data_IF_454268358016
#
_entry.id   IF_454268358016
#
_cell.length_a   1.000
_cell.length_b   1.000
_cell.length_c   1.000
_cell.angle_alpha   90.00
_cell.angle_beta   90.00
_cell.angle_gamma   90.00
#
_symmetry.space_group_name_H-M   'P 1'
#
loop_
_entity.id
_entity.type
_entity.pdbx_description
1 polymer ?
#
# COMPACT_ATOMS: atom_id res chain seq x y z
N UNK A 1 22.12 -24.12 15.12
CA UNK A 1 22.62 -22.99 14.50
C UNK A 1 22.16 -21.70 14.86
N UNK A 2 21.03 -21.24 14.41
CA UNK A 2 19.86 -19.91 14.75
C UNK A 2 19.98 -19.89 16.14
N UNK A 3 19.52 -21.19 17.20
CA UNK A 3 19.50 -21.09 18.42
C UNK A 3 20.85 -20.28 19.40
N UNK A 4 21.79 -20.89 18.71
CA UNK A 4 23.16 -19.98 19.47
C UNK A 4 23.55 -18.71 19.01
N UNK A 5 23.15 -18.61 17.94
CA UNK A 5 23.22 -17.36 17.30
C UNK A 5 22.36 -16.09 17.82
N UNK A 6 21.11 -16.50 18.64
CA UNK A 6 19.99 -15.95 19.23
C UNK A 6 20.33 -15.15 20.40
N UNK A 7 21.28 -16.37 21.21
CA UNK A 7 21.95 -16.02 22.34
C UNK A 7 22.88 -15.32 22.67
N UNK A 8 24.06 -15.60 21.45
CA UNK A 8 25.38 -14.73 21.43
C UNK A 8 24.52 -13.31 21.57
N UNK A 9 24.04 -12.88 20.48
CA UNK A 9 22.96 -11.39 20.27
C UNK A 9 22.67 -10.82 21.21
N UNK A 10 21.55 -11.93 21.99
CA UNK A 10 20.95 -11.00 23.02
C UNK A 10 21.81 -10.86 24.17
N UNK A 11 23.09 -11.66 24.10
CA UNK A 11 24.81 -11.28 25.46
C UNK A 11 25.40 -10.06 24.68
N UNK A 12 24.98 -10.14 23.62
CA UNK A 12 25.88 -9.16 23.39
C UNK A 12 25.03 -7.54 23.39
N UNK A 13 23.47 -7.76 23.50
CA UNK A 13 23.01 -6.39 23.33
C UNK A 13 22.93 -6.07 24.89
N UNK A 14 23.03 -7.04 26.42
CA UNK A 14 22.88 -6.94 27.51
C UNK A 14 24.91 -6.39 27.78
N UNK A 15 25.10 -6.44 27.09
CA UNK A 15 26.73 -6.21 27.34
C UNK A 15 26.97 -4.35 26.78
N UNK A 16 26.13 -4.25 26.27
CA UNK A 16 26.80 -2.73 24.82
C UNK A 16 25.37 -1.69 25.43
N UNK A 17 23.81 -2.55 25.58
CA UNK A 17 22.71 -1.31 25.80
C UNK A 17 22.07 -1.56 27.42
N UNK A 18 21.78 -0.75 27.46
CA UNK A 18 20.59 -0.60 28.58
C UNK A 18 18.98 -1.35 28.67
N UNK A 19 19.25 -2.22 29.28
CA UNK A 19 18.16 -2.94 29.52
C UNK A 19 16.90 -2.29 29.85
N UNK A 20 16.03 -2.22 29.58
CA UNK A 20 14.67 -1.68 30.62
C UNK A 20 14.13 -2.63 31.24
N UNK A 21 14.90 -2.37 32.97
CA UNK A 21 14.13 -3.27 33.92
C UNK A 21 12.93 -2.29 34.91
N UNK A 22 12.23 -3.11 35.93
CA UNK A 22 11.62 -2.13 36.74
C UNK A 22 11.74 -1.41 37.81
N UNK A 23 13.26 -2.38 38.08
CA UNK A 23 14.20 -1.76 39.56
C UNK A 23 15.07 -0.48 39.07
N UNK A 24 15.02 -0.45 37.87
CA UNK A 24 16.43 1.04 37.49
C UNK A 24 15.06 2.17 37.14
N UNK A 25 14.47 1.75 36.22
CA UNK A 25 13.36 2.54 35.09
C UNK A 25 12.29 2.13 35.49
N UNK A 26 11.65 2.33 36.82
CA UNK A 26 10.06 1.84 36.76
C UNK A 26 9.45 2.52 36.29
N UNK A 27 8.89 3.68 35.92
CA UNK A 27 8.14 4.42 34.81
C UNK A 27 8.17 4.11 33.39
N UNK A 28 9.29 3.72 32.54
CA UNK A 28 9.44 3.66 31.59
C UNK A 28 9.09 1.81 31.07
N UNK A 29 9.27 1.13 32.37
CA UNK A 29 8.94 -0.03 32.31
C UNK A 29 7.86 -0.05 32.31
N UNK A 30 7.23 0.49 33.26
CA UNK A 30 5.50 0.81 33.03
C UNK A 30 4.38 0.94 31.92
N UNK A 31 5.61 2.11 31.25
CA UNK A 31 5.10 2.92 30.37
C UNK A 31 4.93 2.01 29.38
N UNK A 32 5.58 1.37 28.98
CA UNK A 32 5.91 0.05 28.18
C UNK A 32 5.29 -0.69 27.80
N UNK A 33 4.66 -1.52 28.78
CA UNK A 33 4.63 -2.79 29.55
C UNK A 33 2.62 -2.10 29.22
N UNK A 34 2.23 -1.24 29.79
CA UNK A 34 0.75 -0.73 29.67
C UNK A 34 0.53 -0.80 28.33
N UNK A 35 1.32 -0.53 27.68
CA UNK A 35 1.39 0.04 25.68
C UNK A 35 1.09 -1.37 24.90
N UNK A 36 1.90 -1.98 25.39
CA UNK A 36 1.70 -4.01 25.41
C UNK A 36 0.55 -4.48 24.86
N UNK A 37 0.03 -4.16 26.81
CA UNK A 37 -1.19 -4.58 27.55
C UNK A 37 -2.40 -3.94 26.33
N UNK A 38 -2.25 -3.02 26.45
CA UNK A 38 -3.28 -1.83 25.29
C UNK A 38 -3.27 -2.55 23.35
N UNK A 39 -2.36 -3.17 23.28
CA UNK A 39 -3.17 -3.79 22.02
C UNK A 39 -2.98 -5.50 22.26
N UNK A 40 -3.22 -5.57 23.23
CA UNK A 40 -3.34 -6.91 23.47
C UNK A 40 -2.41 -8.14 22.68
N UNK A 41 -1.11 -7.56 23.08
CA UNK A 41 0.46 -8.08 22.26
C UNK A 41 0.29 -9.29 23.48
N UNK A 42 0.75 -10.27 22.46
CA UNK A 42 0.22 -11.62 24.26
C UNK A 42 2.00 -12.26 24.65
N UNK A 43 2.94 -11.59 23.33
CA UNK A 43 4.78 -12.18 23.30
C UNK A 43 5.23 -11.43 24.63
N UNK A 44 6.17 -11.64 25.35
CA UNK A 44 6.98 -11.09 26.07
C UNK A 44 7.91 -9.89 25.06
N UNK A 45 8.21 -9.28 25.84
CA UNK A 45 9.21 -8.11 25.14
C UNK A 45 10.05 -7.16 25.74
N UNK A 46 11.47 -7.89 25.54
CA UNK A 46 12.32 -6.93 25.84
C UNK A 46 12.80 -5.45 25.14
N UNK A 47 12.76 -4.78 26.57
CA UNK A 47 13.41 -3.21 25.48
C UNK A 47 15.08 -2.86 25.82
N UNK A 48 15.37 -2.34 25.14
CA UNK A 48 16.47 -1.64 25.25
C UNK A 48 16.75 -0.55 24.82
N UNK A 49 17.38 0.64 25.46
CA UNK A 49 17.78 1.98 24.92
C UNK A 49 19.79 1.52 24.92
N UNK A 50 19.65 2.16 23.13
CA UNK A 50 20.93 2.39 23.14
C UNK A 50 21.44 4.15 23.01
N UNK A 51 22.47 4.31 23.56
CA UNK A 51 23.04 5.48 23.29
C UNK A 51 23.22 5.96 22.06
N UNK A 52 22.54 6.74 21.56
CA UNK A 52 22.53 7.40 19.98
C UNK A 52 21.83 8.84 20.28
N UNK A 53 22.52 9.08 18.74
CA UNK A 53 21.93 11.33 18.72
C UNK A 53 20.86 10.98 17.66
N UNK A 54 20.90 9.77 16.94
CA UNK A 54 19.83 9.31 15.87
C UNK A 54 18.47 9.30 16.55
N UNK A 55 17.32 10.19 15.70
CA UNK A 55 15.83 9.74 16.66
C UNK A 55 15.51 8.44 16.04
N UNK A 56 15.08 7.54 16.66
CA UNK A 56 15.32 6.21 16.24
C UNK A 56 14.69 4.78 16.78
N UNK A 57 13.86 4.44 16.61
CA UNK A 57 13.41 2.93 17.28
C UNK A 57 13.65 1.63 16.08
N UNK A 58 13.68 0.33 16.67
CA UNK A 58 13.68 -0.65 15.97
C UNK A 58 13.70 -1.80 16.60
N UNK A 59 12.57 -2.42 16.02
CA UNK A 59 12.26 -4.34 16.50
C UNK A 59 13.07 -5.15 15.73
N UNK A 60 13.53 -6.12 16.40
CA UNK A 60 14.84 -7.45 15.31
C UNK A 60 13.80 -8.44 15.23
N UNK A 61 13.60 -8.70 13.96
CA UNK A 61 12.60 -9.52 13.55
C UNK A 61 13.88 -10.75 13.30
N UNK A 62 13.59 -11.85 13.69
CA UNK A 62 14.65 -12.91 13.37
C UNK A 62 14.70 -13.81 15.03
N UNK A 63 13.75 -13.80 16.43
CA UNK A 63 14.17 -14.05 17.09
C UNK A 63 12.73 -15.01 17.01
N UNK A 64 13.23 -16.07 17.71
CA UNK A 64 12.24 -17.37 17.69
C UNK A 64 11.30 -16.97 18.45
N UNK A 65 10.00 -17.75 18.37
CA UNK A 65 8.55 -17.54 18.69
C UNK A 65 8.57 -17.52 20.31
N UNK A 66 9.64 -18.49 20.78
CA UNK A 66 9.37 -18.70 22.29
C UNK A 66 10.06 -17.58 22.90
N UNK A 67 10.72 -17.04 22.37
CA UNK A 67 12.18 -16.34 23.26
C UNK A 67 10.78 -14.47 22.98
N UNK A 68 11.48 -13.81 23.98
CA UNK A 68 11.05 -12.38 23.63
C UNK A 68 11.78 -11.45 22.83
N UNK A 69 10.11 -10.79 22.12
CA UNK A 69 10.24 -9.94 21.53
C UNK A 69 11.85 -8.84 21.70
N UNK A 70 12.51 -8.34 20.71
CA UNK A 70 13.35 -7.65 21.11
C UNK A 70 12.96 -5.71 20.68
N UNK A 71 12.47 -4.87 21.52
CA UNK A 71 12.37 -3.44 20.81
C UNK A 71 13.80 -2.66 21.30
N UNK A 72 14.47 -2.04 20.34
CA UNK A 72 15.79 -0.96 21.06
C UNK A 72 15.64 0.33 20.43
N UNK A 73 15.66 1.19 21.78
CA UNK A 73 14.86 3.01 21.40
C UNK A 73 16.22 3.42 21.35
N UNK A 74 16.45 4.79 20.36
CA UNK A 74 17.31 5.31 20.87
C UNK A 74 17.53 6.27 21.95
N UNK A 75 18.31 6.62 22.66
CA UNK A 75 18.04 7.60 23.76
C UNK A 75 17.71 8.78 23.61
N UNK A 76 18.17 9.45 22.13
CA UNK A 76 17.03 10.84 21.88
C UNK A 76 15.99 10.75 21.59
N UNK A 77 15.42 10.03 20.80
CA UNK A 77 13.61 9.47 21.02
C UNK A 77 13.26 9.86 22.15
N UNK A 78 13.81 9.04 23.43
CA UNK A 78 13.31 9.04 25.01
C UNK A 78 13.24 10.48 25.12
N UNK A 79 14.51 11.51 25.01
CA UNK A 79 14.58 12.72 25.88
C UNK A 79 13.76 13.91 24.84
N UNK A 80 13.47 13.11 23.47
CA UNK A 80 12.62 13.92 22.80
C UNK A 80 11.39 14.21 22.64
N UNK A 81 10.96 12.55 23.05
CA UNK A 81 9.59 12.19 23.09
C UNK A 81 8.19 12.60 24.56
N UNK A 82 7.32 12.91 24.28
CA UNK A 82 6.10 12.82 25.42
C UNK A 82 5.69 11.60 25.69
N UNK A 83 5.08 10.96 26.38
CA UNK A 83 4.70 9.24 27.04
C UNK A 83 3.53 8.95 25.93
N UNK A 84 2.43 9.81 25.70
CA UNK A 84 1.81 9.26 24.24
C UNK A 84 2.36 9.33 23.10
N UNK A 85 3.39 10.38 22.64
CA UNK A 85 4.53 9.88 21.88
C UNK A 85 5.36 8.91 21.62
N UNK A 86 6.02 8.39 22.89
CA UNK A 86 6.68 7.11 23.11
C UNK A 86 5.74 5.99 22.55
N UNK A 87 4.37 6.12 23.22
CA UNK A 87 3.39 5.32 23.43
C UNK A 87 3.02 4.78 21.88
N UNK A 88 2.83 5.80 20.97
CA UNK A 88 2.98 5.59 19.77
C UNK A 88 4.36 5.19 18.34
N UNK A 89 5.30 5.24 18.61
CA UNK A 89 6.68 4.63 18.59
C UNK A 89 6.29 3.14 19.02
N UNK A 90 6.38 2.72 20.17
CA UNK A 90 6.28 1.59 20.84
C UNK A 90 5.15 0.34 20.03
N UNK A 91 3.90 1.54 19.94
CA UNK A 91 3.07 0.85 19.36
C UNK A 91 3.03 0.18 17.95
N UNK A 92 3.72 1.74 17.05
CA UNK A 92 4.22 1.24 15.38
C UNK A 92 5.44 -0.10 15.64
N UNK A 93 6.11 -0.12 16.18
CA UNK A 93 7.32 -1.20 16.48
C UNK A 93 6.66 -2.81 16.64
N UNK A 94 5.38 -2.42 17.86
CA UNK A 94 4.59 -3.54 17.98
C UNK A 94 3.64 -4.01 16.15
N UNK A 95 3.07 -3.00 15.39
CA UNK A 95 2.44 -3.27 14.57
C UNK A 95 3.26 -3.54 13.28
N UNK A 96 3.95 -4.04 13.22
CA UNK A 96 5.47 -4.32 12.37
C UNK A 96 5.22 -5.95 12.81
N UNK A 97 5.40 -6.49 14.39
CA UNK A 97 5.14 -7.80 14.85
C UNK A 97 3.84 -8.31 14.24
N UNK A 98 2.66 -7.66 14.89
CA UNK A 98 1.44 -7.97 14.63
C UNK A 98 0.63 -8.71 12.96
N UNK A 99 1.46 -7.34 12.05
CA UNK A 99 1.15 -7.42 10.46
C UNK A 99 2.26 -8.12 10.13
N UNK A 100 3.43 -9.08 10.96
CA UNK A 100 4.19 -10.03 10.43
C UNK A 100 5.00 -9.32 9.26
N UNK A 101 5.15 -8.51 9.18
CA UNK A 101 5.97 -7.41 8.04
C UNK A 101 7.57 -8.19 7.60
N UNK A 102 8.13 -8.80 8.23
CA UNK A 102 9.33 -9.62 9.06
C UNK A 102 9.45 -10.97 8.26
N UNK A 103 8.07 -11.79 7.90
CA UNK A 103 8.10 -12.92 7.49
C UNK A 103 8.24 -12.51 5.65
N UNK A 104 7.79 -11.80 5.08
CA UNK A 104 7.94 -11.46 3.95
C UNK A 104 9.58 -10.78 3.81
N UNK A 105 10.29 -10.18 4.64
CA UNK A 105 11.70 -9.72 3.91
C UNK A 105 12.25 -10.84 4.37
N UNK A 106 12.39 -11.72 5.38
CA UNK A 106 13.28 -12.91 5.33
C UNK A 106 13.38 -13.92 3.96
N UNK A 107 11.63 -13.96 3.30
CA UNK A 107 11.30 -14.37 1.99
C UNK A 107 12.52 -13.88 1.00
N UNK A 108 12.31 -12.89 0.94
CA UNK A 108 13.19 -11.38 -0.25
C UNK A 108 14.03 -11.73 -0.01
N UNK A 109 15.14 -11.26 1.41
CA UNK A 109 16.64 -11.55 1.29
C UNK A 109 16.80 -13.39 0.83
N UNK A 110 15.84 -13.79 1.49
CA UNK A 110 16.63 -15.57 1.19
C UNK A 110 17.11 -15.59 -0.29
N UNK A 111 15.78 -15.14 -1.14
CA UNK A 111 15.96 -15.66 -2.65
C UNK A 111 16.46 -14.44 -3.36
N UNK A 112 16.64 -13.37 -2.49
CA UNK A 112 17.68 -12.58 -3.30
C UNK A 112 18.95 -11.50 -2.18
N UNK A 113 19.52 -12.23 -1.66
CA UNK A 113 20.45 -11.57 -0.86
C UNK A 113 21.03 -10.23 -0.72
N UNK A 114 21.05 -9.69 -2.30
CA UNK A 114 21.08 -8.49 -2.97
C UNK A 114 19.84 -7.91 -3.81
N UNK A 115 18.95 -7.62 -3.47
CA UNK A 115 17.78 -7.53 -3.72
C UNK A 115 18.16 -6.39 -5.06
N UNK A 116 18.69 -5.32 -5.06
CA UNK A 116 19.02 -4.42 -6.06
C UNK A 116 19.78 -4.97 -7.28
N UNK A 117 20.89 -5.51 -7.11
CA UNK A 117 21.73 -6.20 -8.38
C UNK A 117 21.01 -7.42 -8.33
N UNK A 118 20.26 -8.12 -7.85
CA UNK A 118 19.87 -9.11 -8.20
C UNK A 118 19.03 -9.67 -8.42
N UNK A 119 17.71 -8.71 -8.58
CA UNK A 119 15.77 -8.84 -8.55
C UNK A 119 15.56 -8.29 -9.99
N UNK A 120 14.72 -8.29 -10.36
CA UNK A 120 13.94 -7.53 -11.29
C UNK A 120 13.46 -6.35 -10.88
N UNK A 121 13.59 -5.11 -12.02
CA UNK A 121 13.34 -3.78 -10.97
C UNK A 121 11.83 -4.01 -10.90
N UNK A 122 10.97 -4.32 -11.41
CA UNK A 122 9.29 -4.41 -11.08
C UNK A 122 9.28 -5.32 -9.76
N UNK A 123 10.06 -6.25 -9.13
CA UNK A 123 9.94 -7.22 -7.73
C UNK A 123 10.97 -6.05 -6.26
N UNK A 124 11.50 -5.42 -7.37
CA UNK A 124 12.21 -4.21 -6.14
C UNK A 124 11.19 -2.62 -5.88
N UNK A 125 10.86 -2.62 -6.85
CA UNK A 125 9.21 -1.51 -7.05
C UNK A 125 7.93 -2.07 -5.90
N UNK A 126 7.71 -3.64 -6.34
CA UNK A 126 7.12 -4.17 -5.19
C UNK A 126 6.90 -4.49 -3.89
N UNK A 127 7.91 -4.57 -3.65
CA UNK A 127 8.54 -4.70 -2.37
C UNK A 127 8.75 -3.54 -1.16
N UNK A 128 9.82 -2.59 -2.01
CA UNK A 128 9.53 -1.25 -1.71
C UNK A 128 8.01 -0.53 -1.28
N UNK A 129 7.22 -0.48 -2.09
CA UNK A 129 6.01 -0.09 -2.25
C UNK A 129 5.19 -1.02 -0.99
N UNK A 130 5.10 -2.40 -1.41
CA UNK A 130 4.85 -3.14 0.52
C UNK A 130 4.98 -2.60 1.72
N UNK A 131 6.93 -2.57 1.45
CA UNK A 131 7.23 -2.12 3.19
C UNK A 131 6.81 -0.42 3.34
N UNK A 132 6.40 0.07 2.07
CA UNK A 132 5.60 1.28 2.70
C UNK A 132 4.27 1.43 3.28
N UNK A 133 3.59 0.47 2.58
CA UNK A 133 2.05 -0.02 3.02
C UNK A 133 2.00 -0.38 4.33
N UNK A 134 3.19 -1.50 4.82
CA UNK A 134 3.36 -1.87 5.94
C UNK A 134 3.96 -0.53 7.20
N UNK A 135 4.61 0.27 6.67
CA UNK A 135 4.68 1.51 7.69
C UNK A 135 3.12 2.22 8.24
N UNK A 136 2.74 2.69 7.10
CA UNK A 136 1.01 2.80 7.37
C UNK A 136 -0.25 1.83 8.40
N UNK A 137 0.26 0.55 8.12
CA UNK A 137 -0.12 -0.13 9.08
C UNK A 137 0.51 -0.21 10.24
N UNK A 138 1.45 -0.03 10.56
CA UNK A 138 2.54 0.13 12.03
C UNK A 138 1.51 1.25 12.44
N UNK A 139 1.62 2.49 11.53
CA UNK A 139 1.22 3.89 12.52
C UNK A 139 -0.67 3.91 12.52
N UNK A 140 -0.97 2.54 12.09
CA UNK A 140 -2.71 2.44 12.53
C UNK A 140 -2.33 1.88 13.75
N UNK A 141 -1.65 0.96 14.63
CA UNK A 141 -1.47 0.12 15.71
C UNK A 141 -0.40 1.69 16.35
N UNK A 142 0.53 1.69 16.29
CA UNK A 142 1.01 3.53 16.70
C UNK A 142 -0.53 4.24 17.47
N UNK A 143 -0.89 4.74 16.23
CA UNK A 143 -2.21 5.56 16.68
C UNK A 143 -3.08 4.83 18.16
N UNK A 144 -3.80 3.45 17.58
CA UNK A 144 -4.10 2.81 18.85
C UNK A 144 -3.71 2.46 20.27
N UNK A 145 -2.17 2.63 20.62
CA UNK A 145 -1.11 2.50 21.39
C UNK A 145 -1.42 3.96 22.21
N UNK A 146 -1.29 5.07 21.43
CA UNK A 146 -1.09 6.50 22.12
C UNK A 146 -2.74 6.94 22.27
N UNK A 147 -3.82 6.85 21.55
CA UNK A 147 -4.98 7.21 21.52
C UNK A 147 -5.19 8.73 21.24
N UNK A 148 -4.28 9.24 20.69
CA UNK A 148 -4.22 10.87 20.54
C UNK A 148 -3.27 11.33 19.51
N UNK A 149 -4.68 11.50 18.85
CA UNK A 149 -4.11 11.95 17.42
C UNK A 149 -3.07 13.30 16.88
N UNK A 150 -3.13 14.04 18.19
CA UNK A 150 -2.25 15.45 18.26
C UNK A 150 -0.52 14.64 18.74
N UNK A 151 -0.85 13.93 19.50
CA UNK A 151 0.44 13.27 19.98
C UNK A 151 1.33 12.47 18.88
N UNK A 152 0.55 11.68 17.88
CA UNK A 152 0.80 10.82 16.52
C UNK A 152 1.50 11.94 15.69
N UNK A 153 0.60 13.08 15.46
CA UNK A 153 1.26 14.00 14.31
C UNK A 153 2.63 14.67 14.58
N UNK A 154 2.89 15.09 16.13
CA UNK A 154 3.55 15.63 16.59
C UNK A 154 4.41 14.72 16.51
N UNK A 155 4.53 13.72 16.83
CA UNK A 155 5.70 12.66 16.66
C UNK A 155 6.13 12.72 15.65
N UNK A 156 5.82 12.69 14.68
CA UNK A 156 6.49 12.78 12.63
C UNK A 156 6.92 14.15 13.04
N UNK A 157 6.45 15.34 13.14
CA UNK A 157 6.61 16.63 13.54
C UNK A 157 8.41 16.25 13.72
N UNK A 158 8.78 15.78 15.26
CA UNK A 158 9.72 15.59 16.00
C UNK A 158 10.83 14.56 15.19
N UNK A 159 10.33 13.51 14.80
CA UNK A 159 11.26 12.58 13.91
C UNK A 159 11.90 13.38 13.00
N UNK A 160 11.06 13.94 11.87
CA UNK A 160 11.24 14.59 10.71
C UNK A 160 12.09 15.80 11.24
N UNK A 161 12.26 16.45 11.66
CA UNK A 161 12.72 18.00 12.70
C UNK A 161 13.75 17.87 13.65
N UNK A 162 13.85 16.91 14.27
CA UNK A 162 14.83 16.40 15.79
C UNK A 162 14.63 17.78 16.57
N UNK A 163 13.45 18.23 16.23
CA UNK A 163 13.70 19.41 17.54
C UNK A 163 12.34 19.18 18.93
N UNK A 164 13.11 19.42 19.93
CA UNK A 164 12.20 19.52 20.91
C UNK A 164 11.20 20.66 20.78
N UNK A 165 9.84 20.67 20.98
CA UNK A 165 8.80 21.30 21.06
C UNK A 165 8.32 22.28 22.28
N UNK A 166 9.02 21.71 23.24
CA UNK A 166 8.83 22.31 24.65
C UNK A 166 8.64 23.81 24.20
N UNK A 167 8.03 24.56 24.58
CA UNK A 167 7.77 26.14 24.44
C UNK A 167 7.63 26.51 23.33
N UNK A 168 7.68 25.58 21.98
CA UNK A 168 7.30 26.42 20.82
C UNK A 168 5.73 25.85 20.49
N UNK A 169 5.22 26.85 20.14
CA UNK A 169 3.82 27.11 19.88
C UNK A 169 3.61 26.77 18.57
N UNK A 170 3.21 25.15 18.61
CA UNK A 170 3.18 24.23 16.99
C UNK A 170 1.20 24.19 16.60
N UNK A 171 1.13 24.71 15.77
CA UNK A 171 -0.13 23.96 15.39
C UNK A 171 -0.60 23.11 14.55
N UNK A 172 -0.45 21.84 15.44
CA UNK A 172 -0.71 20.75 14.25
C UNK A 172 -1.64 20.86 13.14
N UNK A 173 -2.86 21.31 13.54
CA UNK A 173 -3.85 21.71 12.60
C UNK A 173 -3.23 22.30 11.24
N UNK A 174 -2.65 23.28 11.78
CA UNK A 174 -1.84 24.09 10.28
C UNK A 174 -1.13 23.00 9.48
N UNK A 175 -0.01 22.01 10.22
CA UNK A 175 0.61 21.46 9.83
C UNK A 175 0.25 19.81 8.80
N UNK A 176 -0.61 19.71 9.38
CA UNK A 176 -1.91 18.62 8.14
C UNK A 176 -2.17 19.93 7.54
N UNK A 177 -2.57 20.91 7.47
CA UNK A 177 -3.55 21.71 6.44
C UNK A 177 -2.10 21.68 5.67
N UNK A 178 -0.79 21.97 6.04
CA UNK A 178 0.34 21.72 5.02
C UNK A 178 0.88 20.76 4.13
N UNK A 179 0.71 19.60 5.25
CA UNK A 179 1.33 18.07 4.17
C UNK A 179 0.07 17.96 3.17
N UNK A 180 -1.34 18.12 3.79
CA UNK A 180 -2.50 18.01 2.22
C UNK A 180 -2.23 19.13 1.11
N UNK A 181 -1.66 19.92 1.52
CA UNK A 181 -1.08 20.91 -0.21
C UNK A 181 -0.29 20.10 -0.44
N UNK A 182 0.78 19.41 0.24
CA UNK A 182 2.28 18.62 -0.54
C UNK A 182 1.15 17.41 -1.22
N UNK A 183 0.30 16.94 -0.54
CA UNK A 183 -0.35 15.44 -1.38
C UNK A 183 -0.93 16.26 -2.43
N UNK A 184 -1.41 17.06 -2.49
CA UNK A 184 -2.53 17.44 -3.71
C UNK A 184 -1.07 17.44 -4.60
N UNK A 185 -0.22 18.34 -4.68
CA UNK A 185 1.24 18.22 -5.86
C UNK A 185 1.38 17.06 -6.02
N UNK A 186 1.76 16.24 -4.90
CA UNK A 186 2.31 14.50 -5.38
C UNK A 186 1.20 14.03 -6.31
N UNK A 187 0.07 13.78 -5.87
CA UNK A 187 -1.10 13.19 -6.29
C UNK A 187 -1.57 13.78 -7.91
N UNK A 188 -1.32 14.44 -7.94
CA UNK A 188 -0.63 15.06 -9.63
C UNK A 188 0.43 15.09 -10.66
N UNK A 189 1.12 13.89 -10.15
CA UNK A 189 2.52 13.96 -10.40
C UNK A 189 3.73 15.16 -11.15
N UNK A 190 3.23 15.84 -9.54
CA UNK A 190 4.81 17.11 -10.11
C UNK A 190 5.63 16.42 -9.37
N UNK A 191 5.54 15.74 -7.92
CA UNK A 191 6.89 15.13 -7.82
C UNK A 191 6.85 13.58 -8.01
N UNK A 192 8.18 13.41 -8.68
CA UNK A 192 8.27 12.33 -9.06
C UNK A 192 9.30 11.64 -8.30
N UNK A 193 9.27 10.43 -8.11
CA UNK A 193 10.10 9.43 -7.74
C UNK A 193 10.32 10.12 -5.73
N UNK A 194 9.22 9.25 -4.73
CA UNK A 194 10.03 9.26 -3.39
C UNK A 194 9.65 7.86 -3.84
N UNK A 195 9.86 7.00 -4.30
CA UNK A 195 9.92 5.49 -4.62
C UNK A 195 11.47 5.31 -4.47
N UNK A 196 11.99 5.86 -3.82
CA UNK A 196 13.60 5.50 -2.88
C UNK A 196 13.97 5.38 -1.71
N UNK A 197 13.08 5.47 -0.83
CA UNK A 197 12.92 5.36 0.32
C UNK A 197 11.79 4.16 0.81
N UNK A 198 12.39 3.81 1.84
CA UNK A 198 11.42 2.26 2.73
C UNK A 198 10.12 2.74 3.14
N UNK A 199 10.04 4.60 3.75
CA UNK A 199 8.94 4.75 4.56
C UNK A 199 8.20 5.73 2.96
N UNK A 200 6.97 5.52 3.49
CA UNK A 200 6.11 6.69 2.24
C UNK A 200 6.54 8.04 3.18
N UNK A 201 6.28 9.35 2.00
CA UNK A 201 6.27 10.44 2.25
C UNK A 201 5.60 10.92 4.12
N UNK A 202 5.63 11.34 4.66
CA UNK A 202 5.42 12.01 5.82
C UNK A 202 4.25 12.18 5.57
N UNK A 203 3.48 13.11 4.77
CA UNK A 203 2.68 13.63 4.44
C UNK A 203 1.69 12.30 3.91
N UNK A 204 1.99 11.53 3.60
CA UNK A 204 1.17 10.31 3.53
C UNK A 204 0.75 9.72 4.92
N UNK A 205 1.68 9.54 5.66
CA UNK A 205 1.68 9.19 6.73
C UNK A 205 0.79 9.99 8.02
N UNK A 206 0.76 11.48 8.14
CA UNK A 206 0.00 11.94 8.71
C UNK A 206 -0.98 11.84 8.25
N UNK A 207 -1.76 12.33 6.71
CA UNK A 207 -2.49 11.86 6.23
C UNK A 207 -3.75 11.24 6.87
N UNK A 208 -2.63 9.97 6.66
CA UNK A 208 -3.08 8.45 6.97
C UNK A 208 -3.97 8.23 8.91
N UNK A 209 -3.00 9.35 9.13
CA UNK A 209 -3.45 9.05 10.88
C UNK A 209 -4.75 10.14 11.00
N UNK A 210 -4.69 11.04 10.33
CA UNK A 210 -5.06 12.14 10.68
C UNK A 210 -6.76 11.33 10.07
N UNK A 211 -6.69 10.68 9.28
CA UNK A 211 -8.30 10.12 8.33
C UNK A 211 -8.93 8.94 9.24
N UNK A 212 -7.45 8.29 9.76
CA UNK A 212 -8.18 7.09 10.72
C UNK A 212 -8.56 7.91 12.30
N UNK A 213 -7.95 9.18 12.99
CA UNK A 213 -8.64 9.99 13.59
C UNK A 213 -10.19 10.50 13.68
N UNK A 214 -10.30 11.11 12.55
CA UNK A 214 -11.10 11.97 12.41
C UNK A 214 -12.42 11.73 11.27
N UNK A 215 -12.11 10.57 10.45
CA UNK A 215 -13.30 10.19 9.56
C UNK A 215 -14.67 9.73 10.62
N UNK A 216 -15.58 10.51 9.64
CA UNK A 216 -16.94 10.18 10.55
C UNK A 216 -17.76 9.04 9.82
N UNK A 217 -17.40 8.27 9.11
CA UNK A 217 -17.78 6.76 8.52
C UNK A 217 -16.22 6.29 8.43
N UNK A 218 -16.86 4.56 7.91
CA UNK A 218 -16.01 3.52 7.29
C UNK A 218 -15.63 4.14 6.35
N UNK A 219 -16.64 4.33 5.64
CA UNK A 219 -16.95 4.86 3.83
C UNK A 219 -15.79 6.18 3.30
N UNK A 220 -15.94 6.98 4.19
CA UNK A 220 -15.36 7.98 4.61
C UNK A 220 -13.19 7.96 4.49
N UNK A 221 -12.94 6.57 5.56
CA UNK A 221 -12.06 6.86 5.56
C UNK A 221 -11.29 5.46 4.72
N UNK A 222 -12.25 4.48 4.29
CA UNK A 222 -11.57 3.70 3.00
C UNK A 222 -11.95 4.92 1.79
N UNK A 223 -12.29 5.42 1.27
CA UNK A 223 -12.48 6.39 0.65
C UNK A 223 -10.45 7.50 0.42
N UNK A 224 -10.38 7.54 1.63
CA UNK A 224 -9.25 8.24 1.89
C UNK A 224 -7.99 7.37 1.89
N UNK A 225 -8.03 6.04 2.39
CA UNK A 225 -6.89 5.34 2.41
C UNK A 225 -6.64 4.40 1.01
N UNK A 226 -7.42 4.59 0.55
CA UNK A 226 -7.62 4.11 -1.73
C UNK A 226 -6.81 5.01 -1.91
N UNK A 227 -7.16 6.70 -1.70
CA UNK A 227 -5.85 7.77 -2.72
C UNK A 227 -5.14 7.56 -2.11
N UNK A 228 -4.58 7.29 -0.90
CA UNK A 228 -3.41 7.16 -0.26
C UNK A 228 -2.08 6.03 -0.60
N UNK A 229 -3.12 4.71 -0.32
CA UNK A 229 -2.51 3.23 -1.07
C UNK A 229 -1.98 3.73 -2.60
N UNK A 230 -2.82 4.41 -3.37
CA UNK A 230 -3.18 4.26 -4.58
C UNK A 230 -1.81 5.43 -4.53
N UNK A 231 -1.24 6.35 -4.01
CA UNK A 231 0.19 7.52 -4.26
C UNK A 231 0.97 6.68 -4.08
N UNK A 232 0.86 5.41 -3.40
CA UNK A 232 2.59 4.68 -2.60
C UNK A 232 2.24 3.24 -4.08
N UNK A 233 1.43 2.99 -4.70
CA UNK A 233 1.25 1.82 -5.26
C UNK A 233 1.61 1.85 -6.86
N UNK A 234 1.26 2.99 -7.30
CA UNK A 234 0.85 3.79 -8.46
C UNK A 234 2.36 3.40 -8.97
N UNK A 235 2.06 2.97 -10.56
CA UNK A 235 4.09 3.16 -11.67
C UNK A 235 3.24 4.51 -12.35
N UNK A 236 2.53 4.55 -12.52
CA UNK A 236 2.30 6.14 -13.76
C UNK A 236 1.72 7.44 -12.64
N UNK A 237 1.88 8.58 -12.91
CA UNK A 237 1.49 10.02 -12.46
C UNK A 237 0.46 10.82 -12.64
N UNK A 238 -0.61 10.24 -13.85
CA UNK A 238 -1.54 10.66 -14.35
C UNK A 238 -2.45 10.75 -13.47
N UNK A 239 -3.50 11.57 -13.81
CA UNK A 239 -5.03 11.84 -12.90
C UNK A 239 -5.78 10.72 -13.54
N UNK A 240 -5.66 10.57 -14.47
CA UNK A 240 -6.72 9.38 -15.08
C UNK A 240 -6.19 8.21 -15.41
N UNK A 241 -5.05 8.22 -14.78
CA UNK A 241 -4.26 6.46 -14.54
C UNK A 241 -4.93 6.19 -13.20
N UNK A 242 -5.47 6.30 -12.43
CA UNK A 242 -6.06 6.10 -11.40
C UNK A 242 -8.03 5.52 -11.68
N UNK A 243 -8.53 5.99 -12.74
CA UNK A 243 -9.51 5.26 -13.34
C UNK A 243 -9.41 3.96 -13.85
N UNK A 244 -8.16 4.61 -14.94
CA UNK A 244 -8.13 2.96 -16.05
C UNK A 244 -7.92 2.01 -15.31
N UNK A 245 -6.96 1.41 -14.39
CA UNK A 245 -7.16 0.16 -13.58
C UNK A 245 -8.45 0.02 -13.17
N UNK A 246 -9.32 0.34 -12.63
CA UNK A 246 -10.75 0.23 -12.00
C UNK A 246 -11.82 0.31 -13.19
N UNK A 247 -11.65 0.84 -14.30
CA UNK A 247 -12.41 1.27 -15.87
C UNK A 247 -12.06 -0.40 -15.78
N UNK A 248 -10.44 -0.89 -16.24
CA UNK A 248 -10.21 -2.34 -16.90
C UNK A 248 -10.92 -3.82 -16.07
N UNK A 249 -10.85 -3.65 -14.59
CA UNK A 249 -11.29 -4.39 -13.46
C UNK A 249 -12.88 -4.87 -13.95
N UNK A 250 -13.48 -3.54 -13.81
CA UNK A 250 -15.14 -3.71 -14.14
C UNK A 250 -15.04 -3.90 -15.26
N UNK A 251 -14.59 -3.54 -16.59
CA UNK A 251 -14.96 -4.01 -17.95
C UNK A 251 -14.71 -5.42 -17.89
N UNK A 252 -13.29 -6.36 -17.69
CA UNK A 252 -13.05 -7.20 -17.54
C UNK A 252 -14.02 -8.26 -16.93
N UNK A 253 -14.72 -7.96 -15.60
CA UNK A 253 -15.34 -8.58 -14.78
C UNK A 253 -16.51 -8.80 -15.27
N UNK A 254 -17.18 -7.56 -15.97
CA UNK A 254 -18.52 -7.46 -16.99
C UNK A 254 -18.45 -8.26 -18.03
N UNK A 255 -17.19 -8.33 -18.59
CA UNK A 255 -17.38 -9.69 -19.69
C UNK A 255 -17.42 -10.72 -19.47
N UNK A 256 -16.31 -10.97 -18.46
CA UNK A 256 -15.74 -12.60 -18.36
C UNK A 256 -16.97 -13.38 -17.54
N UNK A 257 -18.37 -12.36 -16.83
CA UNK A 257 -19.20 -12.83 -15.97
C UNK A 257 -20.26 -13.25 -17.09
N UNK A 258 -20.22 -12.50 -18.42
CA UNK A 258 -21.57 -12.92 -19.25
C UNK A 258 -22.29 -13.80 -19.24
N UNK A 259 -21.50 -15.03 -19.39
CA UNK A 259 -21.95 -16.35 -18.63
C UNK A 259 -22.41 -17.27 -17.82
N UNK A 260 -21.75 -16.67 -17.00
CA UNK A 260 -21.54 -16.95 -15.37
C UNK A 260 -20.37 -17.59 -15.20
N UNK A 261 -19.31 -17.74 -15.72
CA UNK A 261 -18.16 -18.51 -15.61
C UNK A 261 -16.78 -17.64 -15.67
N UNK A 262 -16.33 -16.92 -14.83
CA UNK A 262 -14.91 -16.48 -15.36
C UNK A 262 -13.67 -17.31 -15.38
N UNK A 263 -13.03 -17.70 -16.25
CA UNK A 263 -12.30 -18.14 -16.57
C UNK A 263 -10.78 -18.28 -16.01
N UNK A 264 -9.75 -19.01 -15.94
CA UNK A 264 -8.59 -18.40 -15.59
C UNK A 264 -7.39 -17.62 -15.92
N UNK A 265 -8.06 -17.71 -17.50
CA UNK A 265 -7.41 -17.04 -18.66
C UNK A 265 -7.52 -15.56 -18.76
N UNK A 266 -9.45 -15.23 -18.77
CA UNK A 266 -9.91 -13.87 -18.36
C UNK A 266 -9.31 -13.40 -17.24
N UNK A 267 -9.06 -13.93 -16.10
CA UNK A 267 -8.56 -13.53 -14.91
C UNK A 267 -6.98 -12.74 -15.18
N UNK A 268 -6.43 -13.91 -15.84
CA UNK A 268 -4.93 -13.53 -15.85
C UNK A 268 -4.90 -12.30 -17.32
N UNK A 269 -5.85 -11.89 -17.98
CA UNK A 269 -5.75 -10.95 -18.88
C UNK A 269 -6.36 -9.85 -18.29
N UNK A 270 -7.11 -9.57 -17.48
CA UNK A 270 -7.42 -8.34 -16.87
C UNK A 270 -6.37 -7.86 -16.10
N UNK A 271 -6.03 -9.09 -15.32
CA UNK A 271 -4.64 -8.87 -14.18
C UNK A 271 -3.22 -8.26 -14.97
N UNK A 272 -3.04 -8.76 -16.21
CA UNK A 272 -2.01 -8.27 -16.79
C UNK A 272 -2.20 -6.77 -17.19
N UNK A 273 -3.44 -6.53 -17.61
CA UNK A 273 -3.85 -5.15 -18.63
C UNK A 273 -3.19 -4.07 -17.00
N UNK A 274 -4.03 -4.30 -15.75
CA UNK A 274 -4.11 -3.41 -14.74
C UNK A 274 -2.37 -3.41 -14.17
N UNK A 275 -1.87 -4.33 -14.44
CA UNK A 275 -0.41 -4.26 -13.82
C UNK A 275 0.35 -3.20 -14.80
N UNK A 276 0.00 -2.90 -15.39
CA UNK A 276 0.29 -1.85 -16.38
C UNK A 276 0.69 -0.37 -15.84
N UNK A 277 -0.25 -0.28 -14.76
CA UNK A 277 -0.92 0.91 -14.18
C UNK A 277 0.03 1.10 -12.42
N UNK A 278 -0.96 -0.29 -11.99
CA UNK A 278 -1.01 -0.60 -10.25
C UNK A 278 0.56 -1.82 -10.54
N UNK A 279 1.07 -1.84 -8.97
CA UNK A 279 1.71 -2.77 -8.97
C UNK A 279 1.14 -4.02 -8.08
N UNK A 280 -0.13 -3.79 -7.69
CA UNK A 280 -0.69 -4.47 -7.01
C UNK A 280 -2.02 -4.97 -7.48
N UNK A 281 -2.46 -5.50 -8.83
CA UNK A 281 -3.48 -5.55 -9.83
C UNK A 281 -4.75 -6.65 -9.29
N UNK A 282 -4.36 -7.26 -8.43
CA UNK A 282 -5.22 -8.21 -7.67
C UNK A 282 -6.27 -7.77 -6.09
N UNK A 283 -5.11 -6.51 -5.54
CA UNK A 283 -6.38 -6.11 -4.78
C UNK A 283 -7.41 -4.91 -5.75
N UNK A 284 -6.71 -4.71 -6.84
CA UNK A 284 -7.86 -3.76 -7.62
C UNK A 284 -8.94 -4.60 -8.30
N UNK A 285 -8.49 -6.04 -8.64
CA UNK A 285 -9.66 -6.56 -9.41
C UNK A 285 -10.51 -7.00 -7.85
N UNK A 286 -10.10 -7.78 -6.57
CA UNK A 286 -10.86 -7.93 -5.63
C UNK A 286 -11.56 -6.86 -4.93
N UNK A 287 -11.51 -5.55 -5.09
CA UNK A 287 -12.17 -4.59 -4.72
C UNK A 287 -13.21 -4.11 -5.42
N UNK A 288 -13.28 -4.11 -6.71
CA UNK A 288 -14.00 -3.89 -7.82
C UNK A 288 -15.61 -5.14 -7.61
N UNK A 289 -14.55 -6.00 -7.81
CA UNK A 289 -15.46 -7.48 -7.41
C UNK A 289 -16.98 -7.50 -6.59
N UNK A 290 -16.74 -6.96 -5.21
CA UNK A 290 -17.46 -6.97 -3.87
C UNK A 290 -17.76 -5.43 -3.69
N UNK A 291 -18.06 -4.67 -4.89
CA UNK A 291 -18.87 -3.36 -5.08
C UNK A 291 -19.64 -4.01 -6.33
N UNK A 292 -20.74 -2.36 -6.54
CA UNK A 292 -21.26 -2.80 -7.89
C UNK A 292 -20.40 -2.51 -9.25
N UNK A 293 -20.28 -3.48 -9.67
CA UNK A 293 -19.46 -3.82 -10.96
C UNK A 293 -19.30 -3.17 -11.94
N UNK A 294 -20.95 -2.57 -12.25
CA UNK A 294 -21.60 -1.98 -13.21
C UNK A 294 -21.28 -0.47 -12.99
N UNK A 295 -21.45 0.01 -11.85
CA UNK A 295 -21.42 0.73 -11.33
C UNK A 295 -20.34 1.94 -11.53
N UNK A 296 -19.06 0.89 -10.44
CA UNK A 296 -17.58 1.32 -11.17
C UNK A 296 -17.18 1.25 -12.49
N UNK A 297 -17.67 0.72 -13.20
CA UNK A 297 -17.41 0.59 -14.96
C UNK A 297 -17.64 2.42 -15.28
N UNK A 298 -18.95 2.21 -15.01
CA UNK A 298 -19.64 3.48 -15.75
C UNK A 298 -18.89 4.78 -14.73
N UNK A 299 -18.82 5.12 -14.09
CA UNK A 299 -17.89 6.22 -13.01
C UNK A 299 -16.62 6.28 -13.52
N UNK A 300 -16.13 5.21 -13.45
CA UNK A 300 -14.18 5.38 -14.19
C UNK A 300 -14.25 5.74 -15.79
N UNK A 301 -15.06 4.91 -16.63
CA UNK A 301 -15.61 5.49 -17.61
C UNK A 301 -15.94 7.12 -18.10
N UNK A 302 -16.90 7.51 -17.00
CA UNK A 302 -17.20 8.73 -17.12
C UNK A 302 -15.77 10.06 -16.92
N UNK A 303 -15.23 9.50 -15.76
CA UNK A 303 -14.07 9.97 -15.36
C UNK A 303 -12.87 10.34 -16.32
N UNK A 304 -12.66 9.28 -17.23
CA UNK A 304 -11.50 9.00 -18.46
C UNK A 304 -11.70 9.63 -19.34
N UNK A 305 -13.57 9.66 -20.07
CA UNK A 305 -13.71 10.13 -20.83
C UNK A 305 -13.90 11.86 -21.17
N UNK A 306 -14.21 12.18 -19.67
CA UNK A 306 -14.34 13.81 -19.48
C UNK A 306 -13.22 14.77 -19.52
N UNK A 307 -12.04 14.13 -18.95
CA UNK A 307 -10.74 14.20 -19.18
C UNK A 307 -10.10 14.48 -20.56
N UNK A 308 -10.40 12.76 -21.08
CA UNK A 308 -9.66 12.63 -22.27
C UNK A 308 -10.80 11.92 -23.40
N UNK A 309 -11.58 12.92 -24.05
CA UNK A 309 -12.47 11.84 -24.55
C UNK A 309 -11.81 11.02 -25.94
N UNK A 310 -10.23 11.27 -26.49
CA UNK A 310 -9.62 10.41 -26.96
C UNK A 310 -8.93 9.01 -26.65
N UNK A 311 -9.52 8.54 -25.58
CA UNK A 311 -8.94 7.30 -25.08
C UNK A 311 -10.39 6.79 -25.30
N UNK A 312 -11.44 7.11 -25.82
CA UNK A 312 -12.74 6.25 -26.36
C UNK A 312 -12.30 4.93 -27.18
N UNK A 313 -11.48 5.04 -27.73
CA UNK A 313 -11.19 3.79 -28.80
C UNK A 313 -9.96 3.14 -28.02
N UNK A 314 -9.66 3.28 -27.59
CA UNK A 314 -8.47 2.41 -26.24
C UNK A 314 -9.18 2.05 -25.43
N UNK A 315 -10.11 2.61 -24.81
CA UNK A 315 -10.71 1.70 -23.64
C UNK A 315 -11.73 0.79 -24.01
N UNK A 316 -12.45 1.04 -24.85
CA UNK A 316 -13.56 -0.35 -26.13
C UNK A 316 -12.34 -0.64 -26.88
N UNK A 317 -11.37 -1.51 -27.26
CA UNK A 317 -10.24 -1.87 -27.67
C UNK A 317 -9.80 -3.10 -26.44
N UNK A 318 -9.91 -2.37 -25.41
CA UNK A 318 -9.70 -3.24 -24.03
C UNK A 318 -10.94 -4.26 -23.82
N UNK A 319 -12.22 -3.90 -23.70
CA UNK A 319 -13.18 -4.25 -23.98
C UNK A 319 -13.28 -5.84 -24.99
N UNK A 320 -13.10 -4.88 -26.09
CA UNK A 320 -12.92 -6.31 -27.18
C UNK A 320 -11.97 -7.34 -26.79
N UNK A 321 -10.66 -6.61 -26.61
CA UNK A 321 -9.69 -7.85 -26.29
C UNK A 321 -9.92 -8.67 -25.02
N UNK A 322 -11.13 -8.25 -24.06
CA UNK A 322 -11.64 -9.38 -23.05
C UNK A 322 -12.43 -10.35 -23.57
N UNK A 323 -13.38 -10.03 -24.50
CA UNK A 323 -14.11 -11.23 -25.55
C UNK A 323 -13.24 -12.43 -25.93
N UNK A 324 -12.43 -11.88 -26.81
CA UNK A 324 -10.62 -12.71 -27.47
C UNK A 324 -10.04 -13.41 -25.96
N UNK A 325 -9.85 -13.43 -25.01
CA UNK A 325 -9.05 -13.24 -24.29
C UNK A 325 -8.72 -15.29 -24.13
N UNK A 326 -9.82 -15.65 -23.95
CA UNK A 326 -9.70 -17.36 -23.71
C UNK A 326 -9.68 -18.11 -25.50
N UNK A 327 -9.41 -17.20 -26.51
CA UNK A 327 -9.42 -17.86 -27.59
C UNK A 327 -10.64 -18.55 -28.16
N UNK A 328 -12.13 -17.99 -27.15
CA UNK A 328 -13.43 -18.52 -27.62
C UNK A 328 -14.18 -17.60 -27.96
N UNK A 329 -14.88 -17.31 -28.60
CA UNK A 329 -15.92 -16.21 -28.96
C UNK A 329 -17.57 -16.46 -28.60
N UNK A 330 -18.30 -16.60 -27.90
CA UNK A 330 -19.41 -16.91 -26.89
C UNK A 330 -19.78 -15.74 -27.44
N UNK A 331 -21.34 -16.41 -27.52
CA UNK A 331 -22.35 -15.49 -28.06
C UNK A 331 -22.82 -14.03 -26.94
N UNK A 332 -22.87 -14.58 -25.74
CA UNK A 332 -23.45 -13.75 -24.79
C UNK A 332 -22.39 -12.33 -25.01
N UNK A 333 -21.08 -12.49 -24.16
CA UNK A 333 -19.91 -11.80 -24.39
C UNK A 333 -19.95 -10.92 -25.56
N UNK A 334 -19.97 -11.36 -26.83
CA UNK A 334 -20.03 -10.60 -27.70
C UNK A 334 -21.16 -9.57 -28.02
N UNK A 335 -22.35 -9.97 -27.37
CA UNK A 335 -23.88 -9.75 -27.66
C UNK A 335 -23.88 -8.58 -26.78
N UNK A 336 -22.88 -8.60 -25.04
CA UNK A 336 -23.09 -7.97 -24.44
C UNK A 336 -21.64 -6.46 -24.63
N UNK A 337 -20.61 -7.31 -25.53
CA UNK A 337 -19.30 -5.86 -25.81
C UNK A 337 -20.58 -4.66 -26.77
N UNK A 338 -21.21 -5.50 -27.77
CA UNK A 338 -22.12 -5.06 -28.51
C UNK A 338 -22.84 -3.57 -28.00
N UNK A 339 -23.68 -4.25 -27.22
CA UNK A 339 -24.56 -3.34 -26.30
C UNK A 339 -23.68 -2.38 -25.22
N UNK A 340 -22.58 -2.58 -24.74
CA UNK A 340 -21.79 -1.55 -23.98
C UNK A 340 -21.06 -0.82 -25.23
N UNK A 341 -20.52 -1.26 -26.61
CA UNK A 341 -19.77 0.06 -27.14
C UNK A 341 -21.18 0.74 -28.20
N UNK A 342 -22.66 0.52 -27.71
CA UNK A 342 -23.62 1.31 -28.41
C UNK A 342 -23.92 2.32 -27.07
N UNK A 343 -24.18 1.69 -25.99
CA UNK A 343 -24.58 2.11 -24.72
C UNK A 343 -23.91 3.26 -24.09
N UNK A 344 -22.37 2.79 -23.59
CA UNK A 344 -21.60 3.05 -22.76
C UNK A 344 -20.57 4.13 -23.44
N UNK A 345 -20.43 3.82 -24.66
CA UNK A 345 -19.39 4.41 -25.44
C UNK A 345 -19.56 5.57 -26.66
N UNK A 346 -20.92 5.19 -27.19
CA UNK A 346 -21.90 5.69 -27.83
C UNK A 346 -21.27 5.69 -29.09
N UNK A 347 -21.03 4.45 -29.83
CA UNK A 347 -20.17 4.65 -31.21
C UNK A 347 -21.90 3.37 -31.85
N UNK A 348 -21.64 3.84 -33.28
CA UNK A 348 -23.01 2.96 -34.38
C UNK A 348 -22.55 1.58 -33.83
N UNK A 349 -23.51 1.14 -34.28
CA UNK A 349 -23.56 -0.83 -33.92
C UNK A 349 -22.17 -0.75 -35.33
N UNK A 350 -22.83 -0.40 -36.90
CA UNK A 350 -22.16 -0.78 -37.91
C UNK A 350 -20.28 -0.62 -37.29
N UNK A 351 -19.81 0.45 -36.47
CA UNK A 351 -18.96 0.90 -36.17
C UNK A 351 -17.66 0.26 -35.66
N UNK A 352 -18.82 -0.62 -33.82
CA UNK A 352 -18.72 -1.85 -32.93
C UNK A 352 -18.49 -3.07 -34.38
N UNK A 353 -19.34 -3.63 -34.59
CA UNK A 353 -18.74 -4.84 -35.67
C UNK A 353 -17.72 -4.53 -36.46
N UNK A 354 -17.74 -3.39 -37.19
CA UNK A 354 -16.09 -3.24 -37.65
C UNK A 354 -14.71 -3.26 -37.22
N UNK A 355 -14.76 -2.48 -35.62
CA UNK A 355 -13.64 -2.48 -35.08
C UNK A 355 -13.72 -4.01 -34.30
N UNK A 356 -14.89 -4.84 -34.30
CA UNK A 356 -14.65 -6.35 -33.50
C UNK A 356 -14.23 -6.87 -34.91
N UNK A 357 -14.58 -7.01 -35.69
CA UNK A 357 -13.87 -8.08 -37.09
C UNK A 357 -12.62 -7.35 -37.35
N UNK A 358 -12.10 -6.25 -37.20
CA UNK A 358 -10.59 -6.11 -37.97
C UNK A 358 -9.77 -6.14 -36.61
N UNK A 359 -10.10 -6.61 -35.31
CA UNK A 359 -9.61 -7.03 -33.72
C UNK A 359 -9.36 -8.20 -33.92
N UNK A 360 -10.45 -9.26 -34.34
CA UNK A 360 -9.96 -10.81 -34.45
C UNK A 360 -9.27 -10.83 -35.59
N UNK A 361 -9.16 -10.33 -37.00
CA UNK A 361 -8.19 -10.37 -37.50
C UNK A 361 -6.60 -10.06 -37.14
N UNK A 362 -6.66 -9.44 -36.20
CA UNK A 362 -5.14 -8.52 -35.53
C UNK A 362 -4.54 -10.23 -34.79
N UNK A 363 -5.60 -10.30 -33.86
CA UNK A 363 -5.61 -11.67 -32.79
C UNK A 363 -5.41 -12.82 -33.51
N UNK A 364 -6.08 -13.06 -34.24
CA UNK A 364 -5.99 -14.60 -34.61
C UNK A 364 -5.67 -14.67 -36.40
N UNK A 365 -4.43 -13.80 -36.86
CA UNK A 365 -3.42 -13.47 -37.67
C UNK A 365 -2.39 -14.99 -37.51
N UNK A 366 -2.84 -16.01 -38.89
CA UNK A 366 -1.93 -17.58 -38.87
C UNK A 366 -0.30 -16.26 -39.00
N UNK A 367 0.52 -17.04 -38.31
CA UNK A 367 1.93 -16.55 -38.11
C UNK A 367 2.12 -17.83 -38.94
N UNK A 368 2.91 -17.46 -40.28
CA UNK A 368 3.23 -18.17 -41.72
C UNK A 368 5.02 -18.67 -41.01
N UNK A 369 5.32 -18.33 -40.22
CA UNK A 369 6.95 -18.73 -39.19
C UNK A 369 7.29 -19.90 -39.11
N UNK A 370 6.35 -20.71 -39.41
CA UNK A 370 5.94 -22.11 -39.14
C UNK A 370 6.37 -23.26 -40.28
N UNK A 371 6.36 -22.65 -41.27
CA UNK A 371 6.15 -23.57 -42.53
C UNK A 371 7.72 -22.71 -43.60
N UNK A 372 8.86 -23.30 -42.78
CA UNK A 372 10.37 -23.36 -43.43
C UNK A 372 11.25 -24.35 -42.85
#
# INVERSE_FOLDING_TARGET
>A
MEQQDDSDFRASLALTKLKVEPEVMPHLYQLFHDTIAKLGFDRQVDFYITNSKDINACTYFGTTPDRPLIIDINSALIELMSEDELRFVIGHELGHQINKDGELNKLVSFVFPDLQSMSPMLLQLKVLAWRQLCELVADRFGFLAAGNRNACISAFFKLHSGLNLKGMNIDIDAFVRHNNKLLSHYYDGKFLSLSNYDHPADAIRVEAINAFATASSEEELDKTMRKLVYMVSRITTSEIDEHIPYFMAAAGLVIANADGVVTKEEQESILQRISQYDLFPMSILEEVAKDDVMKVFNENLQAILTKNPDLRSEMFTFVMDQVLSDNKLKAKEVNLMLKIGVEAFGFSQNDVMNAFAQRIREVFRPSFSSIC
#
